data_IF_261377457415
#
_entry.id   IF_261377457415
#
_cell.length_a   1.000
_cell.length_b   1.000
_cell.length_c   1.000
_cell.angle_alpha   90.00
_cell.angle_beta   90.00
_cell.angle_gamma   90.00
#
_symmetry.space_group_name_H-M   'P 1'
#
loop_
_entity.id
_entity.type
_entity.pdbx_description
1 polymer ?
#
# COMPACT_ATOMS: atom_id res chain seq x y z
N UNK A 1 -22.21 -30.13 14.04
CA UNK A 1 -21.46 -30.63 14.63
C UNK A 1 -21.49 -31.13 16.67
N UNK A 2 -21.35 -32.02 16.86
CA UNK A 2 -21.11 -32.62 18.74
C UNK A 2 -20.77 -31.81 19.32
N UNK A 3 -20.90 -31.23 20.50
CA UNK A 3 -20.57 -30.63 21.85
C UNK A 3 -19.46 -30.94 22.01
N UNK A 4 -19.30 -32.37 22.43
CA UNK A 4 -18.64 -33.29 23.25
C UNK A 4 -16.78 -32.97 22.38
N UNK A 5 -17.21 -32.82 20.85
CA UNK A 5 -16.01 -32.99 20.17
C UNK A 5 -15.38 -31.45 19.56
N UNK A 6 -15.87 -30.45 19.90
CA UNK A 6 -15.72 -29.47 20.62
C UNK A 6 -15.06 -29.01 22.01
N UNK A 7 -16.06 -29.57 23.02
CA UNK A 7 -15.38 -29.76 24.31
C UNK A 7 -13.64 -30.30 24.24
N UNK A 8 -13.59 -31.51 23.37
CA UNK A 8 -12.60 -32.46 23.43
C UNK A 8 -11.27 -31.83 22.65
N UNK A 9 -11.32 -30.69 21.98
CA UNK A 9 -10.73 -29.71 20.61
C UNK A 9 -10.22 -28.34 21.87
N UNK A 10 -10.98 -28.19 22.61
CA UNK A 10 -11.13 -26.99 23.66
C UNK A 10 -9.61 -27.29 24.67
N UNK A 11 -9.90 -28.89 25.13
CA UNK A 11 -9.16 -29.33 25.69
C UNK A 11 -7.63 -29.15 25.60
N UNK A 12 -7.27 -29.31 24.39
CA UNK A 12 -5.64 -28.94 24.02
C UNK A 12 -5.64 -27.55 23.13
N UNK A 13 -6.43 -26.46 23.73
CA UNK A 13 -6.18 -25.51 23.62
C UNK A 13 -5.68 -24.61 24.59
N UNK A 14 -4.72 -24.01 25.33
CA UNK A 14 -4.83 -22.97 26.54
C UNK A 14 -5.42 -22.02 27.26
N UNK A 15 -5.71 -21.90 27.96
CA UNK A 15 -6.52 -20.84 28.28
C UNK A 15 -6.01 -19.30 28.71
N UNK A 16 -5.17 -19.29 28.77
CA UNK A 16 -3.98 -18.15 29.66
C UNK A 16 -4.04 -16.83 28.22
N UNK A 17 -4.43 -17.12 26.97
CA UNK A 17 -4.26 -15.73 25.96
C UNK A 17 -5.26 -15.44 26.18
N UNK A 18 -5.92 -14.05 25.99
CA UNK A 18 -6.68 -13.19 25.92
C UNK A 18 -7.42 -13.24 24.39
N UNK A 19 -6.73 -13.20 23.85
CA UNK A 19 -7.41 -13.08 22.37
C UNK A 19 -7.83 -14.03 22.15
N UNK A 20 -6.86 -15.42 21.72
CA UNK A 20 -7.11 -16.96 22.08
C UNK A 20 -8.22 -17.39 22.80
N UNK A 21 -8.58 -16.77 24.16
CA UNK A 21 -9.94 -16.93 24.85
C UNK A 21 -11.07 -16.58 24.59
N UNK A 22 -11.09 -15.38 23.90
CA UNK A 22 -12.44 -14.62 23.41
C UNK A 22 -12.23 -15.32 21.70
N UNK A 23 -11.62 -15.98 21.24
CA UNK A 23 -11.69 -15.79 19.39
C UNK A 23 -12.44 -17.51 19.71
N UNK A 24 -11.77 -18.93 21.14
CA UNK A 24 -12.47 -19.98 21.25
C UNK A 24 -13.93 -19.69 21.77
N UNK A 25 -14.34 -18.77 22.57
CA UNK A 25 -15.73 -18.57 23.26
C UNK A 25 -16.55 -18.36 21.52
N UNK A 26 -15.85 -17.56 20.89
CA UNK A 26 -16.70 -17.30 19.70
C UNK A 26 -16.71 -18.79 18.44
N UNK A 27 -15.90 -19.17 18.59
CA UNK A 27 -15.67 -20.46 17.77
C UNK A 27 -17.06 -21.65 18.18
N UNK A 28 -17.21 -21.38 19.84
CA UNK A 28 -18.13 -22.29 20.36
C UNK A 28 -19.78 -21.37 19.94
N UNK A 29 -19.92 -20.50 20.50
CA UNK A 29 -20.95 -19.83 20.18
C UNK A 29 -21.76 -19.47 18.89
N UNK A 30 -20.40 -19.71 18.26
CA UNK A 30 -21.33 -19.66 16.26
C UNK A 30 -22.04 -20.94 16.31
N UNK A 31 -22.10 -22.69 16.39
CA UNK A 31 -22.36 -23.58 16.74
C UNK A 31 -23.51 -23.98 17.23
N UNK A 32 -23.40 -23.60 18.65
CA UNK A 32 -23.95 -24.48 19.73
C UNK A 32 -24.96 -22.84 20.90
N UNK A 33 -24.57 -21.76 20.19
CA UNK A 33 -25.47 -20.39 20.71
C UNK A 33 -24.83 -20.57 22.00
N UNK A 34 -26.40 -20.16 22.90
CA UNK A 34 -26.03 -20.65 24.47
C UNK A 34 -25.70 -21.87 25.45
N UNK A 35 -26.06 -22.68 24.30
CA UNK A 35 -25.29 -24.12 25.10
C UNK A 35 -24.60 -24.26 24.86
N UNK A 36 -23.51 -23.42 24.05
CA UNK A 36 -22.17 -23.82 23.97
C UNK A 36 -21.48 -23.07 25.64
N UNK A 37 -21.96 -22.01 26.06
CA UNK A 37 -21.28 -22.01 27.37
C UNK A 37 -21.00 -22.59 28.41
N UNK A 38 -21.62 -23.75 28.81
CA UNK A 38 -20.89 -24.47 30.01
C UNK A 38 -19.63 -25.04 29.63
N UNK A 39 -19.51 -25.56 28.27
CA UNK A 39 -17.99 -25.84 27.81
C UNK A 39 -17.16 -25.03 27.71
N UNK A 40 -17.20 -24.02 27.30
CA UNK A 40 -16.05 -22.46 27.44
C UNK A 40 -15.73 -22.44 28.53
N UNK A 41 -17.08 -22.17 29.76
CA UNK A 41 -16.76 -21.85 31.09
C UNK A 41 -16.09 -22.96 31.83
N UNK A 42 -16.31 -24.41 31.52
CA UNK A 42 -15.47 -25.50 32.40
C UNK A 42 -13.93 -25.32 32.06
N UNK A 43 -13.65 -25.26 30.34
CA UNK A 43 -12.12 -24.86 29.68
C UNK A 43 -11.40 -23.91 30.55
N UNK A 44 -12.27 -22.27 30.58
CA UNK A 44 -12.15 -21.57 30.79
C UNK A 44 -11.18 -21.05 32.43
N UNK A 45 -12.00 -21.96 33.34
CA UNK A 45 -11.52 -22.40 34.58
C UNK A 45 -10.03 -22.96 34.96
N UNK A 46 -9.45 -23.37 33.66
CA UNK A 46 -8.04 -23.97 33.50
C UNK A 46 -7.05 -22.78 33.58
N UNK A 47 -7.32 -21.27 33.51
CA UNK A 47 -6.52 -20.06 33.76
C UNK A 47 -6.25 -19.56 35.25
N UNK A 48 -5.41 -19.76 35.51
CA UNK A 48 -5.29 -18.75 36.89
C UNK A 48 -5.92 -17.44 37.07
N UNK A 49 -6.17 -16.80 36.00
CA UNK A 49 -6.89 -15.72 35.82
C UNK A 49 -8.48 -15.54 35.68
N UNK A 50 -8.88 -16.89 35.93
CA UNK A 50 -10.21 -17.03 35.94
C UNK A 50 -11.35 -16.37 36.60
N UNK A 51 -12.24 -15.59 36.22
CA UNK A 51 -13.14 -14.81 37.03
C UNK A 51 -14.53 -15.21 36.29
N UNK A 52 -15.12 -15.74 37.25
CA UNK A 52 -16.60 -16.19 36.68
C UNK A 52 -17.88 -15.25 36.36
N UNK A 53 -17.68 -13.79 36.94
CA UNK A 53 -18.59 -12.98 36.84
C UNK A 53 -18.35 -12.65 34.97
N UNK A 54 -16.59 -12.16 35.35
CA UNK A 54 -16.32 -11.95 34.04
C UNK A 54 -16.29 -13.29 32.37
N UNK A 55 -16.23 -14.11 32.52
CA UNK A 55 -16.67 -15.20 31.91
C UNK A 55 -17.93 -14.67 31.34
N UNK A 56 -19.06 -14.39 32.50
CA UNK A 56 -20.57 -14.19 32.03
C UNK A 56 -20.56 -13.40 31.19
N UNK A 57 -19.79 -11.98 31.46
CA UNK A 57 -19.82 -11.06 31.06
C UNK A 57 -19.44 -10.71 29.54
N UNK A 58 -18.09 -11.66 29.71
CA UNK A 58 -17.81 -11.65 27.91
C UNK A 58 -18.44 -12.45 27.03
N UNK A 59 -19.12 -13.63 27.44
CA UNK A 59 -19.67 -14.51 27.06
C UNK A 59 -20.97 -14.28 26.33
N UNK A 60 -21.63 -13.19 27.07
CA UNK A 60 -22.88 -12.14 26.19
C UNK A 60 -22.34 -10.62 25.39
N UNK A 61 -21.04 -10.53 25.55
CA UNK A 61 -20.61 -9.68 24.47
C UNK A 61 -20.29 -10.15 23.24
N UNK A 62 -19.87 -11.58 22.60
CA UNK A 62 -19.66 -12.50 22.18
C UNK A 62 -20.87 -12.59 20.81
N UNK A 63 -20.51 -12.27 19.83
CA UNK A 63 -21.94 -12.80 18.99
C UNK A 63 -21.67 -13.75 18.23
N UNK A 64 -22.56 -14.26 18.13
CA UNK A 64 -22.84 -15.58 17.23
C UNK A 64 -22.76 -15.40 16.18
N UNK A 65 -22.73 -14.39 15.32
CA UNK A 65 -22.41 -13.92 14.04
C UNK A 65 -21.14 -13.56 13.84
N UNK A 66 -20.54 -14.05 12.94
CA UNK A 66 -18.98 -13.76 12.49
C UNK A 66 -17.85 -14.71 11.63
N UNK A 67 -16.49 -14.04 11.32
CA UNK A 67 -16.21 -14.64 10.50
C UNK A 67 -15.46 -16.18 11.14
N UNK A 68 -15.69 -16.14 12.72
CA UNK A 68 -14.77 -17.06 13.37
C UNK A 68 -15.51 -18.40 14.17
N UNK A 69 -15.65 -19.55 13.59
CA UNK A 69 -16.25 -20.40 13.99
C UNK A 69 -15.69 -21.81 14.07
N UNK A 70 -16.37 -22.67 14.37
CA UNK A 70 -15.71 -23.80 14.52
C UNK A 70 -14.27 -24.57 14.24
N UNK A 71 -14.17 -24.42 12.64
CA UNK A 71 -12.88 -24.17 12.12
C UNK A 71 -11.68 -23.76 12.43
N UNK A 72 -12.06 -22.51 13.23
CA UNK A 72 -10.77 -21.74 13.93
C UNK A 72 -10.21 -22.59 15.40
N UNK A 73 -11.12 -23.21 16.05
CA UNK A 73 -11.49 -23.62 17.23
C UNK A 73 -10.44 -24.86 17.22
N UNK A 74 -10.37 -25.78 15.76
CA UNK A 74 -10.34 -27.42 15.24
C UNK A 74 -8.71 -26.61 15.04
N UNK A 75 -8.44 -25.94 14.25
CA UNK A 75 -7.05 -25.40 13.84
C UNK A 75 -6.64 -25.36 14.93
N UNK A 76 -6.56 -24.08 15.97
CA UNK A 76 -6.05 -23.80 17.22
C UNK A 76 -5.53 -25.11 18.19
N UNK A 77 -6.98 -26.20 18.55
CA UNK A 77 -6.73 -27.46 18.51
C UNK A 77 -5.51 -28.21 17.74
N UNK A 78 -5.78 -28.37 16.87
CA UNK A 78 -4.81 -29.14 16.41
C UNK A 78 -3.35 -28.54 15.85
N UNK A 79 -3.09 -27.54 16.22
CA UNK A 79 -1.97 -26.55 16.48
C UNK A 79 -1.50 -27.01 17.73
N UNK A 80 -1.93 -27.44 18.56
CA UNK A 80 -1.71 -28.18 19.89
C UNK A 80 -1.89 -29.45 19.79
N UNK A 81 -2.03 -30.46 18.83
CA UNK A 81 -1.47 -31.94 19.02
C UNK A 81 -3.30 -32.24 19.07
N UNK A 82 -4.13 -31.88 18.84
CA UNK A 82 -5.50 -32.10 19.00
C UNK A 82 -5.58 -33.27 17.55
N UNK A 83 -6.13 -34.94 17.77
CA UNK A 83 -6.61 -35.30 16.28
C UNK A 83 -7.99 -35.76 16.65
N UNK A 84 -8.62 -35.87 15.76
CA UNK A 84 -10.28 -36.20 15.53
C UNK A 84 -10.09 -37.84 15.05
N UNK A 85 -9.27 -38.84 15.75
CA UNK A 85 -8.75 -40.17 16.12
C UNK A 85 -9.75 -40.63 17.40
N UNK A 86 -9.63 -39.69 18.55
CA UNK A 86 -10.62 -40.01 19.90
C UNK A 86 -8.82 -40.51 20.50
N UNK A 87 -7.68 -39.71 20.78
CA UNK A 87 -6.33 -39.93 21.19
C UNK A 87 -6.44 -38.36 21.88
N UNK A 88 -6.58 -38.58 23.23
CA UNK A 88 -6.37 -37.23 23.92
C UNK A 88 -4.93 -37.39 24.24
N UNK A 89 -4.03 -36.14 23.38
CA UNK A 89 -2.50 -36.04 23.84
C UNK A 89 -2.54 -34.66 24.75
N UNK A 90 -2.24 -34.77 25.91
CA UNK A 90 -1.81 -33.75 26.92
C UNK A 90 -1.53 -32.87 26.74
N UNK A 91 -1.66 -31.54 27.14
CA UNK A 91 -1.03 -30.20 26.70
C UNK A 91 0.30 -29.95 26.52
N UNK A 92 1.28 -29.67 25.51
CA UNK A 92 2.08 -29.54 24.84
C UNK A 92 3.43 -29.76 26.19
N UNK A 93 4.37 -30.31 26.16
CA UNK A 93 5.54 -30.61 27.20
C UNK A 93 6.09 -28.78 26.99
N UNK A 94 6.77 -28.61 28.21
CA UNK A 94 7.30 -27.67 28.73
C UNK A 94 8.41 -27.26 27.51
N UNK A 95 9.32 -28.53 26.97
CA UNK A 95 10.27 -28.64 25.98
C UNK A 95 9.99 -28.29 24.22
N UNK A 96 8.50 -28.96 24.35
CA UNK A 96 7.29 -28.34 23.17
C UNK A 96 7.38 -26.91 22.87
N UNK A 97 6.57 -26.70 24.22
CA UNK A 97 6.32 -24.47 24.63
C UNK A 97 7.94 -24.16 23.64
N UNK A 98 8.78 -24.41 24.71
CA UNK A 98 10.38 -23.88 24.56
C UNK A 98 10.80 -23.51 23.03
N UNK A 99 10.49 -25.07 22.36
CA UNK A 99 10.51 -24.86 20.70
C UNK A 99 9.89 -24.04 20.08
N UNK A 100 8.61 -24.03 20.49
CA UNK A 100 7.72 -23.45 19.95
C UNK A 100 8.16 -21.13 20.16
N UNK A 101 8.00 -21.40 21.24
CA UNK A 101 8.41 -19.92 21.54
C UNK A 101 10.04 -19.43 20.75
N UNK A 102 11.31 -20.37 20.88
CA UNK A 102 12.67 -20.18 20.02
C UNK A 102 11.74 -19.98 18.54
N UNK A 103 11.19 -21.15 17.87
CA UNK A 103 10.88 -20.85 15.98
C UNK A 103 10.41 -19.43 16.39
N UNK A 104 9.52 -18.91 17.24
CA UNK A 104 8.55 -17.46 17.10
C UNK A 104 9.78 -16.11 16.76
N UNK A 105 10.97 -16.70 18.35
CA UNK A 105 11.98 -15.99 17.89
C UNK A 105 12.80 -15.94 16.77
N UNK A 106 13.25 -16.90 16.21
CA UNK A 106 14.01 -17.19 15.14
C UNK A 106 13.07 -16.06 13.98
N UNK A 107 12.07 -16.40 13.67
CA UNK A 107 11.44 -15.85 13.11
C UNK A 107 10.67 -14.44 12.98
N UNK A 108 11.04 -14.02 13.99
CA UNK A 108 11.04 -12.66 14.33
C UNK A 108 11.94 -11.98 13.53
N UNK A 109 13.15 -12.71 14.60
CA UNK A 109 14.66 -12.25 14.14
C UNK A 109 15.17 -12.14 12.55
N UNK A 110 14.73 -13.11 11.99
CA UNK A 110 14.76 -12.97 10.84
C UNK A 110 13.85 -12.48 10.04
N UNK A 111 12.63 -11.38 10.43
CA UNK A 111 12.23 -10.33 9.92
C UNK A 111 12.78 -9.45 9.73
N UNK A 112 13.18 -9.17 11.31
CA UNK A 112 13.82 -7.62 11.60
C UNK A 112 15.39 -7.62 10.80
N UNK A 113 16.11 -8.68 10.39
CA UNK A 113 16.74 -8.57 9.69
C UNK A 113 17.12 -8.59 8.26
N UNK A 114 16.16 -9.27 7.89
CA UNK A 114 15.46 -8.46 6.11
C UNK A 114 15.28 -7.45 6.29
N UNK A 115 14.33 -6.69 7.20
CA UNK A 115 14.29 -5.47 7.39
C UNK A 115 14.69 -4.63 7.51
N UNK A 116 16.12 -5.01 8.45
CA UNK A 116 17.16 -3.78 8.09
C UNK A 116 18.17 -4.34 6.84
N UNK A 117 18.81 -5.36 6.34
CA UNK A 117 18.47 -5.28 5.05
C UNK A 117 18.53 -4.48 4.37
N UNK A 118 16.80 -4.83 3.43
CA UNK A 118 16.30 -3.86 2.59
C UNK A 118 16.46 -2.47 3.03
N UNK A 119 16.48 -1.63 4.33
CA UNK A 119 16.48 -0.41 4.47
C UNK A 119 17.56 0.10 4.45
N UNK A 120 18.93 -0.85 4.99
CA UNK A 120 20.28 -0.40 4.05
C UNK A 120 19.91 -0.26 2.53
N UNK A 121 19.74 -1.36 1.77
CA UNK A 121 19.52 -0.81 0.51
C UNK A 121 18.95 0.26 -0.18
N UNK A 122 18.20 0.04 0.81
CA UNK A 122 17.10 2.00 0.36
C UNK A 122 18.08 3.03 0.48
N UNK A 123 19.14 2.97 1.45
CA UNK A 123 19.55 4.15 1.83
C UNK A 123 20.66 4.61 0.90
N UNK A 124 21.26 2.95 0.57
CA UNK A 124 22.74 3.41 -0.16
C UNK A 124 22.23 3.77 -1.84
N UNK A 125 21.05 3.20 -1.97
CA UNK A 125 20.32 3.52 -3.40
C UNK A 125 19.98 5.10 -3.28
N UNK A 126 19.31 5.67 -2.17
CA UNK A 126 19.13 7.05 -1.88
C UNK A 126 20.35 7.84 -2.29
N UNK A 127 21.23 7.66 -1.56
CA UNK A 127 23.04 8.11 -1.56
C UNK A 127 23.31 8.07 -2.88
N UNK A 128 23.54 7.06 -3.54
CA UNK A 128 23.65 6.97 -4.95
C UNK A 128 22.88 7.95 -5.83
N UNK A 129 21.48 7.98 -5.91
CA UNK A 129 20.70 8.88 -6.82
C UNK A 129 20.99 10.22 -6.37
N UNK A 130 21.50 10.58 -4.96
CA UNK A 130 21.24 12.11 -4.64
C UNK A 130 22.78 12.65 -5.27
N UNK A 131 24.16 11.89 -5.55
CA UNK A 131 25.39 12.21 -5.80
C UNK A 131 25.32 12.49 -7.35
N UNK A 132 24.36 11.32 -7.92
CA UNK A 132 23.59 11.57 -9.71
C UNK A 132 23.20 13.04 -9.75
N UNK A 133 21.93 13.12 -8.91
CA UNK A 133 21.48 14.63 -9.03
C UNK A 133 22.70 15.66 -9.02
N UNK A 134 23.26 15.58 -8.07
CA UNK A 134 23.90 16.57 -7.50
C UNK A 134 24.91 16.76 -8.87
N UNK A 135 25.37 15.80 -9.51
CA UNK A 135 26.23 16.10 -10.95
C UNK A 135 25.63 16.75 -12.00
N UNK A 136 24.25 16.77 -11.76
CA UNK A 136 23.02 16.85 -13.07
C UNK A 136 23.33 18.86 -13.57
N UNK A 137 23.32 18.79 -14.46
CA UNK A 137 22.78 20.24 -15.75
C UNK A 137 21.54 20.73 -15.41
N UNK A 138 20.83 21.73 -15.24
CA UNK A 138 19.32 21.97 -15.90
C UNK A 138 19.80 22.61 -17.21
N UNK A 139 19.06 21.83 -18.03
CA UNK A 139 18.83 21.74 -19.62
C UNK A 139 17.78 21.10 -20.34
N UNK A 140 17.43 22.03 -21.65
CA UNK A 140 16.59 20.84 -22.36
C UNK A 140 16.94 19.55 -22.95
N UNK A 141 16.21 18.44 -23.40
CA UNK A 141 16.43 17.10 -23.50
C UNK A 141 15.59 16.83 -24.54
N UNK A 142 16.06 16.06 -25.54
CA UNK A 142 15.52 15.10 -26.69
C UNK A 142 14.43 14.55 -26.45
N UNK A 143 14.38 13.72 -25.21
CA UNK A 143 13.42 13.00 -24.79
C UNK A 143 12.05 14.43 -24.59
N UNK A 144 11.80 15.18 -23.96
CA UNK A 144 11.15 16.20 -24.08
C UNK A 144 10.48 17.17 -24.91
N UNK A 145 11.42 17.52 -25.91
CA UNK A 145 11.38 17.70 -27.33
C UNK A 145 9.87 16.50 -27.96
N UNK A 146 11.22 15.21 -27.77
CA UNK A 146 9.60 14.07 -28.50
C UNK A 146 8.70 14.17 -27.76
N UNK A 147 8.35 14.52 -26.88
CA UNK A 147 7.04 15.25 -25.82
C UNK A 147 6.55 16.18 -26.08
N UNK A 148 7.00 16.81 -27.17
CA UNK A 148 6.04 18.23 -26.99
C UNK A 148 6.32 19.37 -26.25
N UNK A 149 7.24 18.70 -25.55
CA UNK A 149 7.89 19.79 -24.45
C UNK A 149 9.25 20.92 -24.50
N UNK A 150 9.56 20.93 -25.75
CA UNK A 150 10.49 21.66 -26.47
C UNK A 150 11.40 22.80 -25.12
N UNK A 151 10.71 23.60 -24.71
CA UNK A 151 11.38 24.42 -23.66
C UNK A 151 11.70 24.08 -22.20
N UNK A 152 11.06 22.82 -21.94
CA UNK A 152 11.18 22.29 -20.91
C UNK A 152 12.26 21.82 -20.05
N UNK A 153 13.44 22.41 -19.41
CA UNK A 153 14.31 21.76 -18.64
C UNK A 153 14.15 21.24 -17.41
N UNK A 154 15.48 20.11 -17.35
CA UNK A 154 15.50 19.03 -16.48
C UNK A 154 16.22 18.96 -16.36
N UNK A 155 16.72 18.24 -15.40
CA UNK A 155 17.79 17.57 -14.87
C UNK A 155 18.26 16.50 -15.85
N UNK A 156 19.64 16.77 -16.32
CA UNK A 156 20.71 15.71 -17.16
C UNK A 156 21.75 15.81 -16.58
N UNK A 157 22.15 14.41 -16.56
CA UNK A 157 23.66 13.98 -16.39
C UNK A 157 24.23 13.22 -18.07
N UNK A 158 24.94 14.04 -18.31
CA UNK A 158 25.56 13.38 -19.59
C UNK A 158 24.65 13.87 -20.66
N UNK A 159 24.13 12.79 -21.40
CA UNK A 159 22.73 12.67 -22.35
C UNK A 159 22.38 11.82 -21.62
N UNK A 160 21.85 11.37 -20.45
CA UNK A 160 20.76 10.84 -19.90
C UNK A 160 19.48 11.79 -19.13
N UNK A 161 18.58 12.39 -19.01
CA UNK A 161 17.73 12.73 -18.33
C UNK A 161 17.07 11.90 -16.79
N UNK A 162 17.37 12.76 -15.81
CA UNK A 162 17.30 12.19 -14.34
C UNK A 162 16.23 12.68 -13.47
N UNK A 163 15.08 11.99 -13.37
CA UNK A 163 13.94 12.34 -12.68
C UNK A 163 14.18 12.16 -10.85
N UNK A 164 14.24 13.05 -10.13
CA UNK A 164 13.77 13.06 -9.03
C UNK A 164 13.24 12.39 -7.77
N UNK A 165 13.31 10.74 -7.60
CA UNK A 165 11.92 10.65 -6.52
C UNK A 165 12.69 10.74 -5.21
N UNK A 166 11.23 11.36 -4.76
CA UNK A 166 11.29 11.98 -3.52
C UNK A 166 10.12 11.38 -2.21
N UNK A 167 10.67 11.52 -1.03
CA UNK A 167 9.68 11.33 -0.44
C UNK A 167 8.46 12.37 -0.12
N UNK A 168 7.12 11.84 0.13
CA UNK A 168 6.46 13.02 -0.19
C UNK A 168 6.83 14.36 1.34
N UNK A 169 6.40 13.78 2.04
CA UNK A 169 6.78 14.56 3.38
C UNK A 169 8.05 15.37 3.64
N UNK A 170 9.34 14.62 3.39
CA UNK A 170 10.14 14.99 3.86
C UNK A 170 11.06 15.72 2.67
N UNK A 171 10.84 15.65 1.54
CA UNK A 171 11.18 15.71 0.84
C UNK A 171 12.94 15.27 -0.26
N UNK A 172 13.40 14.20 0.77
CA UNK A 172 14.41 13.87 0.51
C UNK A 172 14.49 12.66 -0.38
N UNK A 173 15.87 12.39 -1.49
CA UNK A 173 15.89 11.69 -2.41
C UNK A 173 15.58 10.18 -1.91
N UNK A 174 14.68 9.29 -2.22
CA UNK A 174 14.66 7.87 -2.32
C UNK A 174 15.26 7.51 -3.64
N UNK A 175 15.24 7.90 -4.67
CA UNK A 175 15.71 7.43 -5.81
C UNK A 175 16.07 8.25 -6.61
N UNK A 176 15.84 7.65 -7.99
CA UNK A 176 15.80 8.73 -9.46
C UNK A 176 15.27 7.70 -10.42
N UNK A 177 14.46 8.00 -11.68
CA UNK A 177 13.98 7.37 -12.85
C UNK A 177 15.25 7.97 -13.78
N UNK A 178 15.68 7.21 -14.09
CA UNK A 178 16.58 7.81 -15.39
C UNK A 178 15.71 7.41 -17.33
N UNK A 179 15.50 8.49 -17.78
CA UNK A 179 15.25 8.28 -19.29
C UNK A 179 16.32 8.22 -20.20
N UNK A 180 16.71 7.07 -21.24
CA UNK A 180 17.82 6.90 -21.70
C UNK A 180 17.43 6.50 -23.01
N UNK A 181 18.08 7.12 -24.24
CA UNK A 181 18.03 7.00 -25.81
C UNK A 181 18.32 5.20 -25.98
N UNK A 182 17.84 4.69 -26.21
CA UNK A 182 18.44 3.04 -26.67
C UNK A 182 18.08 2.68 -28.23
N UNK A 183 20.19 3.30 -28.96
CA UNK A 183 20.01 3.35 -30.79
C UNK A 183 19.57 2.39 -31.16
N UNK A 184 19.55 1.36 -30.38
CA UNK A 184 19.32 -0.14 -31.43
C UNK A 184 18.00 -0.45 -31.60
N UNK A 185 16.74 -0.27 -30.71
CA UNK A 185 15.74 0.05 -30.10
C UNK A 185 14.75 1.02 -31.26
N UNK A 186 15.35 2.44 -31.18
CA UNK A 186 14.41 3.46 -31.35
C UNK A 186 13.26 4.29 -30.57
N UNK A 187 14.10 3.70 -29.45
CA UNK A 187 13.08 3.80 -28.21
C UNK A 187 13.73 4.39 -27.22
N UNK A 188 12.91 5.33 -26.25
CA UNK A 188 13.22 5.67 -25.13
C UNK A 188 13.58 4.67 -24.20
N UNK A 189 14.18 4.51 -22.83
CA UNK A 189 14.11 3.35 -22.00
C UNK A 189 13.78 4.24 -20.69
N UNK A 190 13.15 4.39 -19.78
CA UNK A 190 12.50 4.86 -18.53
C UNK A 190 13.09 3.45 -17.23
N UNK A 191 13.73 3.92 -16.66
CA UNK A 191 14.16 2.76 -15.52
C UNK A 191 14.11 3.55 -13.89
N UNK A 192 14.20 2.74 -12.88
CA UNK A 192 14.47 3.53 -11.67
C UNK A 192 15.58 2.76 -11.15
N UNK A 193 16.12 3.48 -10.26
CA UNK A 193 17.51 3.42 -9.80
C UNK A 193 17.53 1.95 -9.19
N UNK A 194 18.18 0.99 -8.88
CA UNK A 194 18.31 -0.14 -8.61
C UNK A 194 18.35 -0.08 -7.26
N UNK A 195 17.20 -1.05 -6.48
CA UNK A 195 17.49 -0.93 -4.82
C UNK A 195 16.76 -0.04 -4.51
N UNK A 196 16.30 1.30 -4.87
CA UNK A 196 15.67 1.79 -4.45
C UNK A 196 14.37 2.11 -3.87
N UNK A 197 13.79 2.59 -3.29
CA UNK A 197 12.42 2.47 -3.12
C UNK A 197 11.32 3.53 -3.28
N UNK A 198 10.56 2.93 -4.46
CA UNK A 198 9.95 3.47 -4.91
C UNK A 198 8.32 3.76 -4.41
N UNK A 199 7.85 2.90 -3.59
CA UNK A 199 6.63 3.31 -2.43
C UNK A 199 6.65 4.17 -1.97
N UNK A 200 5.98 5.24 -2.09
CA UNK A 200 5.96 6.90 -1.34
C UNK A 200 6.98 7.65 -2.26
N UNK A 201 7.48 7.56 -2.79
CA UNK A 201 8.36 8.29 -3.85
C UNK A 201 7.83 9.25 -4.88
N UNK A 202 8.37 10.39 -5.24
CA UNK A 202 7.45 11.43 -5.70
C UNK A 202 8.40 12.43 -6.31
N UNK A 203 7.81 13.33 -7.24
CA UNK A 203 7.97 14.80 -7.99
C UNK A 203 6.95 15.76 -8.00
N UNK A 204 7.32 16.62 -7.08
CA UNK A 204 6.16 17.85 -6.98
C UNK A 204 6.92 18.26 -7.98
N UNK A 205 5.84 19.16 -8.71
CA UNK A 205 6.16 20.11 -9.62
C UNK A 205 5.35 21.53 -9.01
N UNK A 206 5.92 22.01 -8.81
CA UNK A 206 5.00 23.93 -8.29
C UNK A 206 5.12 23.72 -6.60
N UNK A 207 4.31 24.47 -6.31
CA UNK A 207 4.72 24.86 -4.92
C UNK A 207 4.05 24.09 -4.05
N UNK A 208 5.02 23.27 -2.77
CA UNK A 208 4.87 22.22 -1.66
C UNK A 208 4.06 22.79 -0.83
N UNK A 209 3.52 24.27 -0.66
CA UNK A 209 2.36 25.00 0.13
C UNK A 209 1.18 25.09 -0.71
N UNK A 210 1.03 24.64 -2.10
CA UNK A 210 -0.38 24.82 -2.89
C UNK A 210 -1.45 24.11 -2.06
N UNK A 211 -2.75 24.26 -2.37
CA UNK A 211 -3.82 24.46 -1.65
C UNK A 211 -4.56 23.06 -2.69
N UNK A 212 -4.32 22.70 -3.83
CA UNK A 212 -4.99 21.95 -4.71
C UNK A 212 -3.49 21.07 -5.02
N UNK A 213 -3.94 19.37 -4.88
CA UNK A 213 -2.58 18.70 -5.59
C UNK A 213 -3.26 17.77 -6.42
N UNK A 214 -2.56 17.96 -8.15
CA UNK A 214 -3.09 16.51 -9.06
C UNK A 214 -1.92 15.50 -8.64
N UNK A 215 -2.42 14.73 -8.94
CA UNK A 215 -1.79 13.43 -8.91
C UNK A 215 -1.80 12.68 -10.66
N UNK A 216 -0.45 12.40 -10.74
CA UNK A 216 -0.78 11.81 -12.25
C UNK A 216 0.66 10.50 -11.88
N UNK A 217 0.15 9.85 -12.72
CA UNK A 217 1.67 8.28 -13.52
C UNK A 217 3.01 8.99 -13.78
N UNK A 218 3.04 9.52 -14.88
CA UNK A 218 4.21 10.05 -15.86
C UNK A 218 4.39 11.34 -15.74
N UNK A 219 5.74 11.04 -15.85
CA UNK A 219 6.75 12.63 -15.94
C UNK A 219 6.10 13.44 -17.15
N UNK A 220 5.93 13.12 -18.43
CA UNK A 220 5.58 14.16 -19.34
C UNK A 220 4.19 14.00 -19.00
N UNK A 221 3.28 13.30 -18.63
CA UNK A 221 1.91 14.12 -17.78
C UNK A 221 2.06 14.81 -16.84
N UNK A 222 2.90 15.16 -16.16
CA UNK A 222 3.09 15.43 -15.02
C UNK A 222 3.31 17.33 -15.39
N UNK A 223 4.37 17.41 -16.20
CA UNK A 223 4.71 18.36 -16.69
C UNK A 223 3.48 18.81 -17.66
N UNK A 224 2.95 18.76 -18.29
CA UNK A 224 1.33 19.24 -18.96
C UNK A 224 0.92 19.61 -18.18
N UNK A 225 0.33 18.53 -17.09
CA UNK A 225 -0.37 19.07 -16.01
C UNK A 225 -0.17 20.50 -15.56
N UNK A 226 1.06 20.70 -15.12
CA UNK A 226 1.89 21.65 -14.77
C UNK A 226 1.64 23.13 -14.93
N UNK A 227 1.93 22.63 -16.70
CA UNK A 227 1.92 23.96 -17.88
C UNK A 227 0.56 24.72 -17.82
N UNK A 228 -0.32 23.53 -18.16
CA UNK A 228 -1.88 23.89 -17.70
C UNK A 228 -2.35 24.57 -15.80
N UNK A 229 -1.81 24.08 -15.02
CA UNK A 229 -2.24 25.05 -14.23
C UNK A 229 -1.31 26.11 -13.73
N UNK A 230 0.24 26.43 -14.30
CA UNK A 230 0.23 27.81 -14.36
C UNK A 230 -0.37 28.90 -15.57
N UNK A 231 -0.78 28.11 -16.97
CA UNK A 231 -1.76 28.57 -17.54
C UNK A 231 -2.88 29.37 -16.97
N UNK A 232 -3.65 28.51 -16.24
CA UNK A 232 -4.61 29.26 -15.56
C UNK A 232 -4.50 29.91 -13.84
N UNK A 233 -3.62 30.11 -13.72
CA UNK A 233 -2.95 30.69 -12.55
C UNK A 233 -3.28 30.13 -11.33
N UNK A 234 -3.65 28.82 -10.87
CA UNK A 234 -3.84 28.06 -10.09
C UNK A 234 -2.73 27.76 -9.05
N UNK A 235 -3.73 27.69 -7.83
CA UNK A 235 -2.58 27.58 -6.74
C UNK A 235 -2.87 26.27 -6.54
N UNK A 236 -1.81 25.38 -7.17
CA UNK A 236 -1.79 23.76 -7.34
C UNK A 236 -0.64 23.72 -7.27
N UNK A 237 -0.20 22.82 -7.41
CA UNK A 237 0.93 21.32 -7.42
C UNK A 237 0.76 19.97 -8.03
N UNK A 238 1.57 19.53 -8.72
CA UNK A 238 1.62 18.12 -9.33
C UNK A 238 2.27 17.21 -8.72
N UNK A 239 1.89 15.10 -8.55
CA UNK A 239 2.55 14.99 -7.81
C UNK A 239 2.50 13.98 -9.06
N UNK A 240 4.01 13.00 -9.63
CA UNK A 240 4.30 12.88 -10.19
C UNK A 240 4.54 11.14 -9.59
N UNK A 241 3.87 10.19 -9.40
CA UNK A 241 3.39 8.76 -8.74
C UNK A 241 4.31 7.79 -9.37
N UNK A 242 4.74 7.84 -10.67
CA UNK A 242 5.80 6.87 -11.68
C UNK A 242 5.11 5.38 -11.06
N UNK A 243 3.88 5.13 -11.00
CA UNK A 243 3.35 3.78 -11.52
C UNK A 243 1.61 4.20 -10.46
N UNK A 244 0.81 3.29 -11.18
CA UNK A 244 -0.56 3.70 -10.58
C UNK A 244 -0.56 2.80 -9.24
N UNK A 245 0.23 1.94 -8.61
CA UNK A 245 0.12 1.40 -7.85
C UNK A 245 0.50 2.10 -6.72
N UNK A 246 1.85 2.72 -6.62
CA UNK A 246 2.34 4.17 -6.16
C UNK A 246 1.42 5.49 -6.03
N UNK A 247 0.73 5.69 -7.08
CA UNK A 247 -0.53 6.78 -7.10
C UNK A 247 -1.47 6.43 -6.10
N UNK A 248 -1.97 5.48 -6.19
CA UNK A 248 -3.04 4.47 -4.76
C UNK A 248 -2.46 4.82 -3.79
N UNK A 249 -1.28 4.39 -3.16
CA UNK A 249 -0.31 4.79 -1.96
C UNK A 249 -0.35 6.36 -1.24
N UNK A 250 -0.01 6.99 -2.66
CA UNK A 250 0.26 8.61 -2.86
C UNK A 250 -1.04 9.17 -2.51
N UNK A 251 -2.24 8.98 -2.74
CA UNK A 251 -3.27 9.04 -2.74
C UNK A 251 -3.78 9.36 -1.36
N UNK A 252 -3.81 8.61 -0.22
CA UNK A 252 -3.79 8.17 0.59
C UNK A 252 -2.97 9.15 1.99
N UNK A 253 -2.12 9.79 1.39
CA UNK A 253 -0.97 10.73 1.66
C UNK A 253 -0.82 12.16 1.54
N UNK A 254 -2.12 12.38 0.61
CA UNK A 254 -2.06 13.78 -0.03
C UNK A 254 -3.30 14.88 1.40
N UNK A 255 -2.91 15.67 1.53
CA UNK A 255 -3.28 16.40 2.40
C UNK A 255 -4.47 17.33 1.55
N UNK A 256 -5.60 18.21 1.54
CA UNK A 256 -6.43 19.12 1.44
C UNK A 256 -7.19 18.45 -0.18
N UNK A 257 -7.29 19.33 -1.29
CA UNK A 257 -8.16 18.94 -2.44
C UNK A 257 -7.34 18.95 -3.43
N UNK A 258 -7.41 17.68 -3.63
CA UNK A 258 -6.90 16.56 -4.53
C UNK A 258 -7.57 16.20 -5.53
N UNK A 259 -6.83 15.90 -7.01
CA UNK A 259 -7.56 15.45 -7.64
C UNK A 259 -6.47 14.05 -8.48
N UNK A 260 -7.05 13.55 -9.50
CA UNK A 260 -6.16 12.60 -10.54
C UNK A 260 -6.29 12.70 -11.46
N UNK A 261 -5.39 13.23 -12.48
CA UNK A 261 -5.14 12.91 -14.31
C UNK A 261 -4.89 11.37 -14.41
N UNK A 262 -5.61 10.55 -15.02
CA UNK A 262 -5.62 9.13 -15.12
C UNK A 262 -4.81 9.04 -16.70
N UNK A 263 -3.85 8.28 -16.77
CA UNK A 263 -3.79 7.29 -18.18
C UNK A 263 -5.01 6.81 -18.69
N UNK A 264 -5.67 7.24 -20.42
CA UNK A 264 -6.60 6.47 -20.45
C UNK A 264 -5.63 4.65 -21.23
N UNK A 265 -5.70 4.40 -20.66
CA UNK A 265 -4.36 3.06 -21.32
C UNK A 265 -5.98 1.81 -21.70
N UNK A 266 -5.20 1.51 -22.75
CA UNK A 266 -5.93 0.18 -23.05
C UNK A 266 -6.37 -1.37 -21.36
N UNK A 267 -5.71 -0.83 -20.95
CA UNK A 267 -5.64 -2.44 -19.64
C UNK A 267 -6.55 -1.27 -18.75
N UNK A 268 -7.26 -0.10 -18.81
CA UNK A 268 -7.75 0.52 -17.32
C UNK A 268 -7.23 0.39 -16.06
N UNK A 269 -5.69 0.71 -16.67
CA UNK A 269 -4.90 0.30 -14.87
C UNK A 269 -5.07 1.82 -14.53
N UNK A 270 -5.01 2.94 -15.18
CA UNK A 270 -4.60 3.87 -15.05
C UNK A 270 -6.27 4.78 -14.37
N UNK A 271 -7.34 4.09 -14.69
CA UNK A 271 -8.61 4.21 -14.19
C UNK A 271 -9.12 3.69 -13.14
N UNK A 272 -8.49 2.39 -13.10
CA UNK A 272 -8.98 1.89 -11.79
C UNK A 272 -8.11 2.23 -10.99
N UNK A 273 -6.80 2.68 -10.81
CA UNK A 273 -5.71 3.30 -9.89
C UNK A 273 -6.59 4.94 -9.30
N UNK A 274 -6.91 5.46 -10.53
CA UNK A 274 -7.88 6.55 -10.16
C UNK A 274 -9.14 6.18 -9.64
N UNK A 275 -10.09 5.63 -9.66
CA UNK A 275 -11.27 5.23 -8.67
C UNK A 275 -10.75 4.74 -7.74
N UNK A 276 -9.91 3.76 -7.15
CA UNK A 276 -9.65 3.02 -5.86
C UNK A 276 -8.76 4.27 -5.23
N UNK A 277 -8.59 5.42 -5.45
CA UNK A 277 -8.08 6.65 -4.69
C UNK A 277 -9.36 7.39 -4.19
N UNK A 278 -10.48 7.31 -4.24
CA UNK A 278 -11.93 7.46 -4.45
C UNK A 278 -11.47 9.54 -4.40
N UNK A 279 -10.29 9.95 -4.92
CA UNK A 279 -10.50 11.30 -5.94
C UNK A 279 -11.00 11.40 -6.58
N UNK A 280 -11.77 13.09 -6.80
CA UNK A 280 -11.95 13.06 -8.52
C UNK A 280 -11.43 13.15 -9.47
N UNK A 281 -11.64 12.50 -10.35
CA UNK A 281 -10.46 12.31 -11.75
C UNK A 281 -10.94 12.50 -13.32
N UNK A 282 -10.12 12.44 -14.18
CA UNK A 282 -10.73 12.97 -15.32
C UNK A 282 -9.74 12.27 -15.89
N UNK A 283 -9.54 11.69 -17.62
CA UNK A 283 -8.35 11.43 -18.41
C UNK A 283 -9.13 11.80 -19.66
N UNK A 284 -8.36 11.76 -20.71
CA UNK A 284 -8.22 11.68 -22.03
C UNK A 284 -9.53 11.05 -22.86
N UNK A 285 -10.20 11.77 -23.69
CA UNK A 285 -11.29 11.10 -24.08
C UNK A 285 -11.17 10.18 -25.27
N UNK A 286 -9.58 10.20 -25.09
CA UNK A 286 -8.58 8.84 -26.34
C UNK A 286 -8.59 7.92 -25.91
N UNK A 287 -8.79 6.68 -25.92
CA UNK A 287 -8.09 5.71 -25.74
C UNK A 287 -6.53 5.33 -26.40
N UNK A 288 -5.68 4.73 -24.90
CA UNK A 288 -4.32 4.98 -25.06
C UNK A 288 -3.48 6.20 -24.94
N UNK A 289 -4.42 7.34 -24.68
CA UNK A 289 -3.83 8.50 -24.43
C UNK A 289 -3.52 9.26 -22.64
N UNK A 290 -2.35 9.46 -22.16
CA UNK A 290 -2.30 10.26 -21.06
C UNK A 290 -2.64 12.18 -21.28
N UNK A 291 -2.35 12.61 -20.62
CA UNK A 291 -2.73 13.94 -20.57
C UNK A 291 -1.37 14.78 -21.49
N UNK A 292 -0.31 14.26 -21.39
CA UNK A 292 0.53 14.69 -22.67
C UNK A 292 0.36 14.50 -24.38
N UNK A 293 -0.62 13.52 -24.40
CA UNK A 293 -0.98 13.16 -25.91
C UNK A 293 -2.23 14.21 -25.71
N UNK A 294 -3.09 13.85 -24.87
CA UNK A 294 -3.88 14.66 -24.66
C UNK A 294 -3.34 16.08 -25.48
N UNK A 295 -2.67 16.87 -24.40
CA UNK A 295 -1.94 18.20 -24.63
C UNK A 295 -0.83 18.23 -26.05
N UNK A 296 -0.60 17.31 -26.78
CA UNK A 296 0.49 17.35 -28.14
C UNK A 296 -0.84 17.94 -29.14
N UNK A 297 -2.19 16.60 -29.21
CA UNK A 297 -2.99 16.57 -30.29
C UNK A 297 -4.18 17.60 -30.27
N UNK A 298 -4.66 18.16 -28.84
CA UNK A 298 -5.78 19.09 -28.92
C UNK A 298 -5.44 20.21 -28.61
N UNK A 299 -4.47 20.24 -28.20
CA UNK A 299 -3.66 21.91 -27.26
C UNK A 299 -3.93 21.80 -26.13
N UNK A 300 -3.21 22.83 -25.55
CA UNK A 300 -2.94 23.39 -24.26
C UNK A 300 -4.86 24.06 -23.65
N UNK A 301 -5.63 25.09 -24.29
CA UNK A 301 -6.56 24.69 -24.26
C UNK A 301 -7.77 23.53 -23.63
N UNK A 302 -7.42 22.65 -24.11
CA UNK A 302 -8.31 21.37 -24.49
C UNK A 302 -7.71 21.04 -22.32
N UNK A 303 -6.37 20.60 -22.85
CA UNK A 303 -6.11 19.92 -20.82
C UNK A 303 -6.30 20.93 -19.67
N UNK A 304 -6.55 22.26 -20.12
CA UNK A 304 -6.84 23.43 -19.44
C UNK A 304 -8.55 23.06 -18.96
N UNK A 305 -9.29 23.29 -20.24
CA UNK A 305 -10.77 23.05 -20.01
C UNK A 305 -11.05 21.14 -18.92
N UNK A 306 -10.34 20.40 -19.11
CA UNK A 306 -10.61 19.17 -18.63
C UNK A 306 -9.67 19.41 -17.10
N UNK A 307 -9.02 19.89 -16.89
CA UNK A 307 -8.22 20.66 -15.80
C UNK A 307 -9.19 21.36 -14.87
N UNK A 308 -10.02 22.20 -15.28
CA UNK A 308 -11.24 23.16 -14.78
C UNK A 308 -12.39 21.89 -14.61
N UNK A 309 -13.06 21.04 -15.53
CA UNK A 309 -13.96 20.59 -15.25
C UNK A 309 -13.70 19.17 -14.23
N UNK A 310 -12.69 18.61 -14.07
CA UNK A 310 -12.33 17.87 -13.19
C UNK A 310 -12.36 18.53 -11.84
N UNK A 311 -11.96 20.14 -11.44
CA UNK A 311 -11.90 20.91 -10.00
C UNK A 311 -12.98 20.74 -9.93
N UNK A 312 -14.50 21.45 -10.96
CA UNK A 312 -16.01 21.83 -10.38
C UNK A 312 -16.38 19.90 -9.89
N UNK A 313 -16.25 19.07 -10.56
CA UNK A 313 -16.37 17.45 -9.58
C UNK A 313 -16.21 17.61 -8.16
N UNK A 314 -15.35 18.14 -7.64
CA UNK A 314 -14.81 17.66 -6.33
C UNK A 314 -15.10 19.34 -5.52
N UNK A 315 -16.21 19.76 -5.95
CA UNK A 315 -16.51 21.07 -5.21
C UNK A 315 -18.34 20.77 -4.99
N UNK A 316 -18.74 19.45 -5.23
CA UNK A 316 -19.72 18.94 -4.92
C UNK A 316 -19.95 17.84 -3.67
#
# INVERSE_FOLDING_TARGET
MSLDRATSALSFVPPHDRDLWIRMGMAIKSEFAEDGFDAWDVWSQGAESYDARSAKSVWRSISAAGKVGLGTLFHEAAANGWRDNGEHRGPLTDQEQAEKRRARAARDAATIAEEARKQRAYRAAADASQKVIEQCELKTHFYLNSKGLPSVVALVNESTLIVPMRNLETNQVQGMQTIDWIPGERRWEKKMASGMRAKGAVLRLGNQRAQETFLVEGYATGLSIELALRRLRLNASVLVCFSDSNLVHVATMVKGRAFVFADNDLSLAGEKAAKKTGLPYCMSDVVGEDANDLHQRAGMVALCKLTIDVRRKGSQ
#
